data_IF_010357188175
#
_entry.id   IF_010357188175
#
_cell.length_a   1.000
_cell.length_b   1.000
_cell.length_c   1.000
_cell.angle_alpha   90.00
_cell.angle_beta   90.00
_cell.angle_gamma   90.00
#
_symmetry.space_group_name_H-M   'P 1'
#
loop_
_entity.id
_entity.type
_entity.pdbx_description
1 polymer ?
#
# COMPACT_ATOMS: atom_id res chain seq x y z
N UNK A 1 -26.78 -0.27 20.35
CA UNK A 1 -25.48 0.47 19.98
C UNK A 1 -25.72 1.77 20.57
N UNK A 2 -24.06 1.86 21.30
CA UNK A 2 -23.69 3.43 21.66
C UNK A 2 -23.20 4.12 20.26
N UNK A 3 -22.79 5.19 20.56
CA UNK A 3 -21.99 6.47 19.33
C UNK A 3 -21.27 6.16 19.02
N UNK A 4 -19.96 6.03 20.44
CA UNK A 4 -18.73 5.18 20.50
C UNK A 4 -18.44 3.96 19.46
N UNK A 5 -19.51 3.12 20.08
CA UNK A 5 -19.09 2.06 19.22
C UNK A 5 -19.39 1.90 17.98
N UNK A 6 -20.75 2.93 17.48
CA UNK A 6 -20.35 3.21 15.93
C UNK A 6 -19.67 3.85 14.75
N UNK A 7 -19.06 4.86 16.05
CA UNK A 7 -17.76 4.84 15.84
C UNK A 7 -16.44 4.13 15.23
N UNK A 8 -16.19 3.06 16.20
CA UNK A 8 -15.38 2.13 15.78
C UNK A 8 -15.43 0.91 15.24
N UNK A 9 -16.85 0.94 14.95
CA UNK A 9 -16.75 0.30 13.28
C UNK A 9 -16.44 0.21 11.93
N UNK A 10 -15.80 -0.32 11.66
CA UNK A 10 -15.61 -0.49 9.94
C UNK A 10 -16.77 0.24 8.98
N UNK A 11 -16.36 0.62 7.69
CA UNK A 11 -17.42 0.81 6.64
C UNK A 11 -18.12 -0.35 6.34
N UNK A 12 -17.67 -1.33 6.09
CA UNK A 12 -18.00 -2.37 5.74
C UNK A 12 -19.29 -3.38 6.55
N UNK A 13 -18.82 -3.12 8.17
CA UNK A 13 -20.04 -3.45 9.09
C UNK A 13 -20.92 -2.24 9.84
N UNK A 14 -20.53 -1.11 9.09
CA UNK A 14 -21.53 -0.08 9.39
C UNK A 14 -22.46 0.17 8.78
N UNK A 15 -22.24 -0.14 7.35
CA UNK A 15 -23.52 0.13 5.87
C UNK A 15 -24.37 -0.55 5.70
N UNK A 16 -24.06 -1.56 6.14
CA UNK A 16 -25.44 -2.70 6.61
C UNK A 16 -26.39 -2.66 7.30
N UNK A 17 -25.73 -1.92 8.75
CA UNK A 17 -26.34 -1.78 10.08
C UNK A 17 -27.34 -0.43 9.55
N UNK A 18 -26.97 0.38 8.93
CA UNK A 18 -27.29 1.67 8.17
C UNK A 18 -28.36 1.25 7.03
N UNK A 19 -28.09 0.04 6.69
CA UNK A 19 -29.85 -0.51 5.58
C UNK A 19 -30.98 -0.80 6.54
N UNK A 20 -30.51 -2.08 7.12
CA UNK A 20 -31.55 -2.69 7.87
C UNK A 20 -32.09 -2.20 9.26
N UNK A 21 -31.61 -0.83 9.44
CA UNK A 21 -32.06 0.17 10.66
C UNK A 21 -33.40 0.55 9.94
N UNK A 22 -34.41 0.35 10.24
CA UNK A 22 -35.92 0.85 10.22
C UNK A 22 -35.91 2.49 10.93
N UNK A 23 -35.68 2.29 12.39
CA UNK A 23 -35.66 3.30 13.10
C UNK A 23 -35.11 4.38 12.81
N UNK A 24 -35.87 5.65 12.47
CA UNK A 24 -35.07 6.86 12.25
C UNK A 24 -34.34 7.23 12.42
N UNK A 25 -34.36 7.28 14.40
CA UNK A 25 -33.26 8.20 14.66
C UNK A 25 -31.79 7.45 15.10
N UNK A 26 -32.31 5.93 15.33
CA UNK A 26 -31.04 4.73 15.27
C UNK A 26 -30.03 4.97 13.82
N UNK A 27 -31.18 5.03 12.44
CA UNK A 27 -30.50 5.36 11.39
C UNK A 27 -29.91 6.77 11.46
N UNK A 28 -30.32 7.59 11.55
CA UNK A 28 -29.57 8.95 11.44
C UNK A 28 -28.54 8.79 12.51
N UNK A 29 -28.48 8.76 13.61
CA UNK A 29 -27.12 8.49 14.76
C UNK A 29 -25.57 7.48 14.04
N UNK A 30 -26.51 6.73 13.62
CA UNK A 30 -25.75 5.74 12.82
C UNK A 30 -24.40 6.59 11.56
N UNK A 31 -25.68 7.27 10.44
CA UNK A 31 -25.38 8.10 9.71
C UNK A 31 -24.29 8.89 10.08
N UNK A 32 -24.44 9.79 11.15
CA UNK A 32 -23.75 10.87 11.74
C UNK A 32 -22.10 9.97 12.02
N UNK A 33 -22.68 9.09 13.05
CA UNK A 33 -21.33 8.66 13.11
C UNK A 33 -20.12 8.01 12.18
N UNK A 34 -20.87 7.18 11.10
CA UNK A 34 -20.05 7.20 9.61
C UNK A 34 -19.67 8.32 9.36
N UNK A 35 -20.12 10.09 9.01
CA UNK A 35 -19.92 11.11 8.27
C UNK A 35 -18.52 11.50 9.21
N UNK A 36 -19.00 11.33 10.46
CA UNK A 36 -17.94 12.20 11.55
C UNK A 36 -16.33 11.34 11.57
N UNK A 37 -16.67 10.21 11.30
CA UNK A 37 -15.24 9.17 11.57
C UNK A 37 -14.86 9.69 9.89
N UNK A 38 -15.53 9.46 8.87
CA UNK A 38 -14.63 9.98 7.44
C UNK A 38 -14.23 11.05 7.59
N UNK A 39 -14.48 12.58 8.16
CA UNK A 39 -13.91 13.83 8.80
C UNK A 39 -13.10 13.17 8.94
N UNK A 40 -12.90 12.77 10.25
CA UNK A 40 -12.06 12.72 10.86
C UNK A 40 -11.13 11.79 10.71
N UNK A 41 -11.12 11.11 9.79
CA UNK A 41 -9.77 10.38 9.20
C UNK A 41 -9.18 10.71 8.20
N UNK A 42 -9.95 12.19 7.21
CA UNK A 42 -9.63 13.22 6.26
C UNK A 42 -8.97 14.07 6.88
N UNK A 43 -9.12 14.66 8.05
CA UNK A 43 -8.17 15.44 8.87
C UNK A 43 -6.90 15.17 9.32
N UNK A 44 -7.08 13.73 9.68
CA UNK A 44 -6.12 12.90 10.17
C UNK A 44 -4.74 13.01 9.08
N UNK A 45 -5.12 12.42 8.07
CA UNK A 45 -4.11 12.52 6.26
C UNK A 45 -4.10 13.50 6.39
N UNK A 46 -5.05 15.08 5.96
CA UNK A 46 -4.26 16.25 6.04
C UNK A 46 -3.17 16.64 6.92
N UNK A 47 -3.61 16.62 7.78
CA UNK A 47 -2.58 16.96 9.21
C UNK A 47 -0.94 16.12 9.50
N UNK A 48 -1.19 15.22 8.68
CA UNK A 48 0.17 13.93 8.64
C UNK A 48 0.93 14.84 7.55
N UNK A 49 0.65 14.69 6.16
CA UNK A 49 0.27 14.91 4.86
C UNK A 49 1.42 16.61 5.30
N UNK A 50 0.66 17.58 6.00
CA UNK A 50 1.15 18.67 6.21
C UNK A 50 2.38 18.82 7.31
N UNK A 51 2.38 17.90 7.99
CA UNK A 51 3.70 17.86 9.03
C UNK A 51 4.74 16.91 8.36
N UNK A 52 4.85 15.99 7.62
CA UNK A 52 5.72 15.63 6.50
C UNK A 52 6.28 17.07 5.41
N UNK A 53 5.30 17.65 4.88
CA UNK A 53 5.47 18.70 3.83
C UNK A 53 6.08 19.74 4.77
N UNK A 54 6.17 20.28 6.22
CA UNK A 54 6.45 21.20 6.81
C UNK A 54 7.96 20.54 7.45
N UNK A 55 7.88 19.72 7.52
CA UNK A 55 9.68 18.88 8.17
C UNK A 55 10.47 18.38 7.14
N UNK A 56 10.21 18.11 6.12
CA UNK A 56 10.84 17.68 4.81
C UNK A 56 10.39 18.24 3.46
N UNK A 57 9.87 19.27 3.58
CA UNK A 57 9.73 20.30 2.12
C UNK A 57 9.05 20.03 1.58
N UNK A 58 8.05 20.89 1.34
CA UNK A 58 6.89 21.09 0.34
C UNK A 58 7.11 19.77 -1.10
N UNK A 59 8.00 19.87 -1.77
CA UNK A 59 8.51 18.54 -2.67
C UNK A 59 8.03 16.93 -2.05
N UNK A 60 8.34 17.05 -0.80
CA UNK A 60 8.69 15.86 0.01
C UNK A 60 7.14 15.60 0.22
N UNK A 61 5.64 16.50 -0.22
CA UNK A 61 4.39 15.76 0.67
C UNK A 61 3.97 14.52 0.05
N UNK A 62 4.25 14.09 -1.19
CA UNK A 62 4.14 12.59 -1.32
C UNK A 62 4.31 11.59 -0.45
N UNK A 63 5.50 12.26 0.38
CA UNK A 63 6.17 10.99 1.52
C UNK A 63 4.89 10.76 2.64
N UNK A 64 4.04 12.15 2.53
CA UNK A 64 3.61 11.95 3.47
C UNK A 64 2.22 11.20 3.25
N UNK A 65 1.51 11.13 2.19
CA UNK A 65 0.64 11.17 1.31
C UNK A 65 0.99 9.00 1.41
N UNK A 66 1.80 8.59 0.97
CA UNK A 66 2.66 7.45 1.53
C UNK A 66 2.80 6.52 2.76
N UNK A 67 2.76 7.46 3.45
CA UNK A 67 3.17 7.28 4.68
C UNK A 67 1.83 7.16 5.18
N UNK A 68 0.72 8.01 5.10
CA UNK A 68 -0.97 7.67 5.37
C UNK A 68 -1.39 6.56 5.05
N UNK A 69 -1.55 6.41 3.22
CA UNK A 69 -1.68 5.06 2.54
C UNK A 69 -1.22 4.04 3.01
N UNK A 70 -0.51 4.00 3.96
CA UNK A 70 0.43 2.36 4.18
C UNK A 70 0.03 2.43 5.62
N UNK A 71 0.14 3.30 6.61
CA UNK A 71 -0.82 3.51 7.66
C UNK A 71 -2.36 3.09 7.94
N UNK A 72 -2.92 3.89 6.98
CA UNK A 72 -4.40 3.29 6.76
C UNK A 72 -4.56 2.02 6.51
N UNK A 73 -4.07 1.11 5.73
CA UNK A 73 -4.24 -0.16 5.43
C UNK A 73 -3.62 -0.67 6.31
N UNK A 74 -2.76 -0.47 6.76
CA UNK A 74 -2.17 -1.62 7.82
C UNK A 74 -2.44 -1.61 9.29
N UNK A 75 -2.84 -0.62 9.90
CA UNK A 75 -3.38 -0.70 11.12
C UNK A 75 -4.46 -1.74 10.88
N UNK A 76 -5.46 -2.18 9.99
CA UNK A 76 -6.36 -3.29 9.62
C UNK A 76 -5.63 -4.57 9.23
N UNK A 77 -5.62 -4.41 8.05
CA UNK A 77 -4.67 -5.12 7.29
C UNK A 77 -3.28 -6.20 8.12
N UNK A 78 -3.28 -7.62 7.64
CA UNK A 78 -1.70 -8.06 7.91
C UNK A 78 -1.31 -8.44 6.60
N UNK A 79 0.13 -9.26 6.98
CA UNK A 79 0.73 -9.48 5.88
C UNK A 79 0.74 -11.24 5.72
N UNK A 80 0.36 -12.20 6.64
CA UNK A 80 -0.05 -13.24 6.49
C UNK A 80 0.79 -14.17 7.35
N UNK A 81 2.00 -13.58 8.06
CA UNK A 81 2.89 -14.00 8.82
C UNK A 81 3.22 -13.20 9.65
N UNK A 82 4.61 -14.22 10.55
CA UNK A 82 4.82 -13.69 11.70
C UNK A 82 4.93 -11.47 11.95
N UNK A 83 4.38 -11.50 13.32
CA UNK A 83 3.89 -9.85 13.58
C UNK A 83 5.38 -9.22 13.04
N UNK A 84 6.54 -9.84 13.89
CA UNK A 84 7.55 -8.98 14.09
C UNK A 84 8.38 -9.10 12.64
N UNK A 85 8.36 -10.36 11.96
CA UNK A 85 9.60 -10.22 10.74
C UNK A 85 8.22 -9.47 9.87
N UNK A 86 6.83 -9.42 9.64
CA UNK A 86 5.94 -8.59 8.93
C UNK A 86 6.45 -7.34 8.89
N UNK A 87 6.34 -6.62 10.53
CA UNK A 87 6.94 -5.51 10.89
C UNK A 87 8.13 -4.80 10.24
N UNK A 88 9.69 -5.88 10.43
CA UNK A 88 10.81 -5.89 9.67
C UNK A 88 10.28 -5.55 7.82
N UNK A 89 9.65 -6.42 7.49
CA UNK A 89 9.40 -6.53 6.08
C UNK A 89 8.24 -5.25 5.46
N UNK A 90 7.56 -4.70 6.16
CA UNK A 90 7.27 -3.34 5.83
C UNK A 90 8.14 -2.19 6.04
N UNK A 91 9.11 -2.29 7.12
CA UNK A 91 10.40 -1.44 6.90
C UNK A 91 11.27 -1.29 5.37
N UNK A 92 11.59 -3.03 5.54
CA UNK A 92 12.56 -3.12 4.03
C UNK A 92 11.59 -2.95 2.87
N UNK A 93 10.23 -2.87 3.00
CA UNK A 93 9.76 -2.10 1.74
C UNK A 93 9.70 -0.50 1.45
N UNK A 94 10.09 -0.35 2.71
CA UNK A 94 10.04 1.53 2.75
C UNK A 94 11.78 1.51 2.27
N UNK A 95 12.65 0.87 3.04
CA UNK A 95 14.11 1.20 2.05
C UNK A 95 13.81 0.95 0.49
N UNK A 96 13.00 0.07 -0.45
CA UNK A 96 12.78 -0.28 -1.51
C UNK A 96 12.88 1.18 -2.00
N UNK A 97 11.26 1.67 -1.25
CA UNK A 97 10.91 3.06 -1.95
C UNK A 97 11.69 4.22 -2.08
N UNK A 98 12.67 4.11 -1.05
CA UNK A 98 14.06 5.32 -0.90
C UNK A 98 14.78 4.94 -1.97
N UNK A 99 15.11 3.62 -2.63
CA UNK A 99 16.39 3.71 -3.53
C UNK A 99 15.51 3.56 -4.71
N UNK A 100 14.62 2.64 -4.84
CA UNK A 100 14.54 2.16 -5.98
C UNK A 100 13.67 3.38 -7.47
N UNK A 101 12.76 4.07 -6.41
CA UNK A 101 12.41 5.11 -7.70
C UNK A 101 13.44 6.31 -8.36
N UNK A 102 14.45 6.42 -7.03
CA UNK A 102 16.10 6.96 -7.54
C UNK A 102 16.76 6.37 -8.53
N UNK A 103 17.12 5.35 -8.42
CA UNK A 103 18.08 4.83 -8.72
C UNK A 103 17.42 4.54 -10.50
N UNK A 104 16.38 4.44 -10.59
CA UNK A 104 15.42 4.07 -11.79
C UNK A 104 15.24 5.59 -12.42
N UNK A 105 14.98 6.35 -11.83
CA UNK A 105 15.23 8.06 -12.15
C UNK A 105 16.06 8.56 -13.17
N UNK A 106 18.25 8.12 -12.54
CA UNK A 106 19.05 8.32 -13.19
C UNK A 106 19.43 7.26 -13.86
N UNK A 107 18.42 6.08 -14.40
CA UNK A 107 18.85 5.75 -15.21
C UNK A 107 18.94 5.16 -16.74
N UNK A 108 19.23 4.47 -17.60
CA UNK A 108 19.09 4.33 -18.92
C UNK A 108 17.84 3.65 -18.74
N UNK A 109 16.47 3.89 -20.22
CA UNK A 109 15.86 3.37 -20.42
C UNK A 109 15.13 2.03 -19.69
N UNK A 110 16.33 1.10 -20.71
CA UNK A 110 16.71 -0.65 -20.32
C UNK A 110 16.52 -0.72 -18.53
N UNK A 111 18.04 -0.17 -18.05
CA UNK A 111 18.33 -0.46 -16.79
C UNK A 111 17.03 0.30 -15.69
N UNK A 112 16.15 1.05 -16.00
CA UNK A 112 14.99 1.77 -15.45
C UNK A 112 14.31 0.46 -15.24
N UNK A 113 14.02 0.04 -16.40
CA UNK A 113 12.71 -1.19 -16.68
C UNK A 113 13.33 -2.27 -15.43
N UNK A 114 14.49 -2.69 -15.65
CA UNK A 114 15.30 -3.98 -14.56
C UNK A 114 15.28 -2.86 -13.11
N UNK A 115 14.92 -2.08 -13.04
CA UNK A 115 15.35 -1.90 -11.59
C UNK A 115 13.42 -1.76 -11.14
N UNK A 116 12.83 -0.90 -11.79
CA UNK A 116 11.22 -1.06 -11.52
C UNK A 116 11.01 -2.62 -11.47
N UNK A 117 10.95 -3.32 -12.29
CA UNK A 117 10.82 -5.14 -12.21
C UNK A 117 11.24 -5.24 -11.21
N UNK A 118 12.39 -5.38 -10.37
CA UNK A 118 13.31 -6.33 -9.40
C UNK A 118 12.54 -5.33 -8.04
N UNK A 119 12.29 -4.05 -7.67
CA UNK A 119 11.78 -3.20 -7.12
C UNK A 119 10.13 -3.94 -7.11
N UNK A 120 9.35 -3.80 -7.97
CA UNK A 120 8.03 -4.23 -7.85
C UNK A 120 7.84 -5.54 -7.13
N UNK A 121 8.48 -5.98 -7.99
CA UNK A 121 8.53 -7.53 -8.07
C UNK A 121 8.69 -8.06 -6.02
N UNK A 122 9.75 -7.43 -5.66
CA UNK A 122 10.06 -7.41 -4.64
C UNK A 122 8.76 -7.15 -4.07
N UNK A 123 8.50 -5.71 -3.94
CA UNK A 123 6.76 -5.16 -2.99
C UNK A 123 5.99 -6.44 -3.23
N UNK A 124 5.52 -7.04 -4.92
CA UNK A 124 4.38 -7.60 -4.37
C UNK A 124 4.70 -9.35 -3.86
N UNK A 125 5.96 -9.99 -3.85
CA UNK A 125 6.19 -10.68 -3.11
C UNK A 125 6.05 -10.96 -2.20
N UNK A 126 6.31 -9.93 -1.33
CA UNK A 126 6.61 -9.19 0.31
C UNK A 126 5.22 -8.75 1.08
N UNK A 127 4.56 -8.33 0.56
CA UNK A 127 2.95 -8.18 0.49
C UNK A 127 1.94 -9.15 0.28
N UNK A 128 1.95 -9.86 -0.48
CA UNK A 128 1.16 -10.55 -0.99
C UNK A 128 1.15 -11.70 -1.05
N UNK A 129 1.53 -12.31 0.00
CA UNK A 129 1.09 -14.30 0.74
C UNK A 129 -0.43 -14.31 0.21
N UNK A 130 -1.24 -13.60 1.23
CA UNK A 130 -2.31 -14.05 0.64
C UNK A 130 -3.02 -12.99 -0.17
N UNK A 131 -3.70 -13.20 -1.14
CA UNK A 131 -3.77 -12.49 -2.25
C UNK A 131 -4.93 -11.59 -1.88
N UNK A 132 -5.84 -12.22 -1.37
CA UNK A 132 -7.59 -11.85 -1.11
C UNK A 132 -7.37 -10.38 -0.31
N UNK A 133 -6.09 -10.19 0.60
CA UNK A 133 -5.66 -9.71 1.34
C UNK A 133 -5.51 -7.77 0.58
N UNK A 134 -4.81 -8.02 -0.86
CA UNK A 134 -5.17 -6.87 -2.03
C UNK A 134 -3.44 -5.77 -1.02
N UNK A 135 -3.02 -6.23 -0.39
CA UNK A 135 -1.79 -5.72 0.14
C UNK A 135 -1.14 -5.15 -0.90
N UNK A 136 -0.40 -5.70 -1.97
CA UNK A 136 0.08 -4.67 -3.09
C UNK A 136 -0.10 -4.01 -3.32
N UNK A 137 -1.51 -3.73 -3.43
CA UNK A 137 -2.34 -2.69 -4.34
C UNK A 137 -1.92 -1.24 -4.15
N UNK A 138 -1.82 -0.99 -2.19
CA UNK A 138 -1.16 0.08 -1.88
C UNK A 138 -0.22 0.54 -1.94
N UNK A 139 1.24 -0.88 -1.57
CA UNK A 139 2.41 -0.60 -1.38
C UNK A 139 3.03 -0.01 -3.12
N UNK A 140 2.49 -0.74 -4.35
CA UNK A 140 2.70 -0.59 -5.49
C UNK A 140 2.25 0.43 -6.24
N UNK A 141 1.02 1.20 -5.62
CA UNK A 141 0.82 2.66 -5.73
C UNK A 141 1.62 3.77 -5.22
N UNK A 142 2.27 3.28 -3.88
CA UNK A 142 2.96 4.19 -3.31
C UNK A 142 4.57 4.03 -3.82
N UNK A 143 5.00 2.91 -4.61
CA UNK A 143 6.00 3.17 -4.95
C UNK A 143 5.98 3.78 -6.48
N UNK A 144 4.64 3.65 -7.52
CA UNK A 144 4.57 4.50 -8.76
C UNK A 144 4.31 5.99 -8.02
N UNK A 145 3.58 6.08 -7.13
CA UNK A 145 3.87 7.65 -6.68
C UNK A 145 5.25 8.57 -6.66
N UNK A 146 5.80 7.37 -5.87
CA UNK A 146 7.12 7.78 -5.40
C UNK A 146 8.36 8.42 -7.05
N UNK A 147 7.57 7.71 -7.79
CA UNK A 147 8.19 6.82 -9.20
C UNK A 147 7.92 8.77 -9.98
N UNK A 148 6.87 8.73 -10.38
CA UNK A 148 5.92 9.89 -10.87
C UNK A 148 6.52 11.44 -10.23
N UNK A 149 6.41 11.27 -8.72
CA UNK A 149 7.56 13.09 -8.25
C UNK A 149 9.19 12.85 -7.72
N UNK A 150 9.50 12.50 -8.67
CA UNK A 150 11.40 12.62 -8.88
C UNK A 150 11.45 14.00 -8.43
N UNK A 151 12.98 13.81 -7.80
CA UNK A 151 13.66 15.02 -7.01
C UNK A 151 14.64 14.99 -7.82
N UNK A 152 15.16 16.16 -8.29
CA UNK A 152 16.50 16.46 -8.82
C UNK A 152 17.63 16.57 -7.93
N UNK A 153 17.21 17.14 -7.12
CA UNK A 153 18.67 17.67 -6.12
C UNK A 153 18.52 17.24 -4.39
N UNK A 154 19.60 16.98 -4.81
CA UNK A 154 20.41 16.36 -3.67
C UNK A 154 19.90 16.59 -2.35
N UNK A 155 19.91 17.59 -1.31
CA UNK A 155 19.70 17.67 -0.70
C UNK A 155 17.94 17.39 -0.39
N UNK A 156 16.98 18.07 -1.30
CA UNK A 156 15.83 17.50 -1.59
C UNK A 156 15.88 15.87 -1.20
N UNK A 157 16.38 15.27 -1.57
CA UNK A 157 16.25 13.48 -2.33
C UNK A 157 16.51 13.07 -0.53
N UNK A 158 17.85 13.78 0.08
CA UNK A 158 18.33 12.85 1.46
C UNK A 158 17.10 13.10 2.39
N UNK A 159 15.64 14.41 2.49
CA UNK A 159 14.98 14.55 3.06
C UNK A 159 13.92 13.63 2.57
N UNK A 160 13.73 13.85 1.34
CA UNK A 160 12.87 12.45 1.51
C UNK A 160 13.29 11.31 1.98
N UNK A 161 14.93 10.49 2.00
CA UNK A 161 15.12 9.25 2.25
C UNK A 161 14.63 9.25 4.10
N UNK A 162 15.16 10.51 4.44
CA UNK A 162 14.84 10.63 5.75
C UNK A 162 13.35 10.74 6.39
N UNK A 163 12.19 11.13 5.91
CA UNK A 163 10.81 11.38 5.98
C UNK A 163 10.51 9.89 5.56
N UNK A 164 10.84 9.11 4.44
CA UNK A 164 10.70 7.60 4.48
C UNK A 164 11.27 6.86 5.25
N UNK A 165 12.32 6.99 5.78
CA UNK A 165 12.69 6.38 7.31
C UNK A 165 11.89 6.27 8.62
N UNK A 166 11.59 8.10 8.43
CA UNK A 166 10.60 8.10 9.61
C UNK A 166 9.08 7.38 9.32
N UNK A 167 8.51 7.55 8.21
CA UNK A 167 7.57 6.98 7.90
C UNK A 167 7.04 5.50 8.02
N UNK A 168 8.52 4.52 7.63
CA UNK A 168 8.35 3.22 7.78
C UNK A 168 8.65 3.02 9.16
N UNK A 169 9.59 3.83 10.24
CA UNK A 169 9.49 3.34 11.24
C UNK A 169 8.07 3.26 11.99
N UNK A 170 7.31 4.40 11.78
CA UNK A 170 6.06 4.61 12.18
C UNK A 170 4.71 3.29 12.03
N UNK A 171 5.00 2.85 10.06
CA UNK A 171 4.05 2.23 9.68
C UNK A 171 4.46 0.66 10.32
N UNK A 172 5.45 0.26 10.15
CA UNK A 172 6.12 -0.84 11.32
C UNK A 172 5.35 -0.86 12.53
N UNK A 173 5.87 0.18 13.30
CA UNK A 173 6.10 0.21 14.88
C UNK A 173 4.10 -0.01 14.72
N UNK A 174 3.53 1.12 14.53
CA UNK A 174 1.38 0.67 14.43
C UNK A 174 1.09 -0.96 14.33
N UNK A 175 1.58 -0.81 13.03
CA UNK A 175 1.42 -2.72 12.83
C UNK A 175 1.91 -3.37 13.51
N UNK A 176 3.43 -3.25 14.26
CA UNK A 176 3.40 -4.55 15.42
C UNK A 176 2.29 -4.39 16.40
N UNK A 177 2.22 -3.34 17.04
CA UNK A 177 1.74 -2.94 18.02
C UNK A 177 -0.10 -3.49 17.82
N UNK A 178 -0.28 -3.49 16.82
CA UNK A 178 -1.89 -4.04 16.20
C UNK A 178 -2.15 -5.53 16.15
N UNK A 179 -0.54 -5.86 15.67
CA UNK A 179 -0.94 -7.48 15.25
C UNK A 179 0.32 -8.41 16.06
N UNK A 180 0.58 -7.95 16.96
CA UNK A 180 1.67 -8.68 17.82
C UNK A 180 1.00 -9.58 18.97
N UNK A 181 -0.23 -9.99 19.08
CA UNK A 181 -1.33 -10.37 19.27
C UNK A 181 -2.12 -11.55 18.85
N UNK A 182 -2.23 -11.38 18.08
CA UNK A 182 -2.09 -12.46 16.62
C UNK A 182 -1.35 -13.54 16.42
N UNK A 183 -1.51 -14.68 16.15
CA UNK A 183 -0.94 -15.54 16.05
C UNK A 183 -0.79 -16.00 14.69
N UNK A 184 0.20 -16.04 13.97
CA UNK A 184 0.60 -16.23 12.66
C UNK A 184 1.41 -17.57 12.46
N UNK A 185 1.20 -18.88 11.33
CA UNK A 185 1.81 -19.89 11.39
C UNK A 185 2.63 -19.94 10.03
N UNK A 186 2.49 -19.07 9.52
CA UNK A 186 3.73 -18.70 8.32
C UNK A 186 4.83 -17.92 8.96
N UNK A 187 5.70 -18.07 8.15
CA UNK A 187 7.35 -17.35 8.87
C UNK A 187 7.65 -16.55 7.26
N UNK A 188 8.00 -15.32 7.25
CA UNK A 188 8.89 -14.90 5.78
C UNK A 188 9.72 -15.75 4.81
N UNK A 189 10.57 -17.06 5.83
CA UNK A 189 11.06 -17.93 4.95
C UNK A 189 9.82 -18.77 4.29
N UNK A 190 8.67 -19.01 4.77
CA UNK A 190 7.84 -19.56 4.01
C UNK A 190 7.26 -19.08 2.45
N UNK A 191 6.97 -17.64 3.07
CA UNK A 191 6.45 -16.54 2.01
C UNK A 191 7.38 -16.71 0.82
N UNK A 192 8.92 -16.66 0.64
CA UNK A 192 9.64 -16.10 -0.15
C UNK A 192 10.31 -18.11 -0.85
N UNK A 193 10.21 -19.12 0.17
CA UNK A 193 10.06 -20.61 -0.27
C UNK A 193 8.99 -20.99 -1.30
N UNK A 194 7.51 -19.97 -1.01
CA UNK A 194 6.58 -20.80 -2.06
C UNK A 194 6.60 -19.70 -3.32
N UNK A 195 8.06 -19.17 -3.79
CA UNK A 195 7.79 -18.44 -5.03
C UNK A 195 8.07 -19.51 -5.71
N UNK A 196 7.52 -19.94 -6.48
CA UNK A 196 7.53 -21.33 -7.65
C UNK A 196 6.73 -20.92 -8.85
N UNK A 197 7.48 -21.01 -10.10
CA UNK A 197 6.98 -20.59 -10.91
C UNK A 197 5.78 -21.44 -11.77
N UNK A 198 5.59 -22.82 -10.67
CA UNK A 198 4.27 -23.95 -11.24
C UNK A 198 3.28 -22.41 -10.29
N UNK A 199 3.25 -22.01 -9.53
CA UNK A 199 2.33 -21.64 -8.44
C UNK A 199 1.57 -20.32 -9.43
N UNK A 200 0.02 -20.56 -9.50
CA UNK A 200 -0.94 -19.45 -9.93
C UNK A 200 -0.92 -18.09 -9.34
N UNK A 201 -0.23 -17.76 -8.27
CA UNK A 201 -0.01 -16.90 -7.70
C UNK A 201 1.13 -16.25 -8.79
N UNK A 202 1.95 -17.10 -8.14
CA UNK A 202 3.21 -16.48 -8.73
C UNK A 202 3.41 -15.75 -10.34
N UNK A 203 2.57 -16.69 -11.05
CA UNK A 203 2.50 -16.51 -12.43
C UNK A 203 1.65 -15.01 -12.46
N UNK A 204 0.59 -14.62 -11.64
CA UNK A 204 0.26 -13.53 -11.59
C UNK A 204 0.76 -12.36 -11.09
N UNK A 205 1.76 -12.58 -9.85
CA UNK A 205 2.68 -12.14 -9.80
C UNK A 205 3.47 -11.15 -10.36
N UNK A 206 4.24 -12.07 -11.60
CA UNK A 206 5.27 -11.75 -12.47
C UNK A 206 4.43 -11.48 -13.74
N UNK A 207 3.12 -11.23 -13.97
CA UNK A 207 2.32 -10.91 -15.15
C UNK A 207 1.65 -9.57 -14.31
N UNK A 208 1.56 -9.17 -13.35
CA UNK A 208 1.27 -7.82 -12.56
C UNK A 208 2.45 -6.71 -13.02
N UNK A 209 3.80 -7.59 -12.61
CA UNK A 209 4.99 -6.82 -12.03
C UNK A 209 5.82 -6.28 -13.77
N UNK A 210 5.19 -7.29 -14.66
CA UNK A 210 5.42 -7.36 -16.35
C UNK A 210 4.76 -6.00 -16.94
N UNK A 211 3.49 -5.95 -16.64
CA UNK A 211 2.40 -5.22 -16.98
C UNK A 211 3.13 -3.46 -16.55
N UNK A 212 2.50 -3.42 -15.19
CA UNK A 212 3.35 -2.03 -14.58
C UNK A 212 4.83 -1.85 -15.39
N UNK A 213 5.86 -2.35 -15.41
CA UNK A 213 6.90 -2.42 -16.06
C UNK A 213 6.93 -1.98 -17.72
N UNK A 214 6.43 -2.59 -18.14
CA UNK A 214 5.95 -2.04 -19.68
C UNK A 214 5.16 -1.11 -19.76
N UNK A 215 4.22 -0.53 -19.25
CA UNK A 215 3.64 0.27 -19.26
C UNK A 215 4.37 1.47 -18.85
N UNK A 216 4.97 1.21 -17.80
CA UNK A 216 6.04 2.98 -17.33
C UNK A 216 7.18 2.93 -18.54
N UNK A 217 7.75 1.71 -18.68
CA UNK A 217 8.93 2.10 -19.96
C UNK A 217 7.74 2.54 -21.30
N UNK A 218 6.98 2.08 -21.94
CA UNK A 218 5.53 2.56 -23.24
C UNK A 218 6.21 4.35 -22.76
N UNK A 219 5.48 4.62 -21.17
CA UNK A 219 4.93 5.94 -21.34
C UNK A 219 6.26 6.88 -21.06
N UNK A 220 7.56 6.60 -19.98
CA UNK A 220 8.81 6.95 -20.73
C UNK A 220 9.66 7.25 -21.88
N UNK A 221 9.62 5.77 -22.88
CA UNK A 221 9.61 6.15 -24.57
C UNK A 221 9.09 7.36 -25.33
N UNK A 222 7.36 7.48 -24.57
CA UNK A 222 7.10 8.06 -25.59
C UNK A 222 6.81 9.92 -25.00
N UNK A 223 7.55 9.79 -24.09
CA UNK A 223 7.65 11.24 -22.84
C UNK A 223 6.30 11.42 -22.36
N UNK A 224 5.45 10.96 -22.12
CA UNK A 224 3.92 10.96 -21.61
C UNK A 224 3.96 11.76 -20.60
N UNK A 225 3.11 12.65 -20.28
CA UNK A 225 3.47 13.03 -18.93
C UNK A 225 2.28 12.57 -17.83
N UNK A 226 2.92 12.53 -16.48
CA UNK A 226 3.17 11.67 -15.32
C UNK A 226 2.85 10.10 -16.07
N UNK A 227 3.28 9.53 -16.32
CA UNK A 227 3.91 8.22 -16.87
C UNK A 227 3.09 7.32 -15.28
N UNK A 228 3.28 7.57 -14.57
CA UNK A 228 2.66 7.02 -13.23
C UNK A 228 1.39 6.30 -14.05
N UNK A 229 0.20 7.40 -13.65
CA UNK A 229 -0.88 7.30 -14.50
C UNK A 229 -1.19 5.68 -14.90
N UNK A 230 -0.43 5.75 -16.02
CA UNK A 230 -0.64 4.28 -16.90
C UNK A 230 -0.04 3.17 -16.31
N UNK A 231 0.42 3.07 -15.09
CA UNK A 231 1.41 2.03 -14.02
C UNK A 231 -0.13 1.55 -13.20
N UNK A 232 -0.77 2.78 -12.43
CA UNK A 232 -1.78 2.66 -12.06
C UNK A 232 -3.08 1.90 -12.84
N UNK A 233 -3.42 1.95 -14.37
CA UNK A 233 -4.58 1.62 -14.83
C UNK A 233 -4.28 0.07 -15.02
N UNK A 234 -3.05 -0.09 -15.12
CA UNK A 234 -2.14 -1.44 -15.57
C UNK A 234 -2.52 -2.17 -14.29
N UNK A 235 -2.02 -1.67 -13.26
CA UNK A 235 -2.30 -2.27 -11.91
C UNK A 235 -4.18 -2.17 -11.39
N UNK A 236 -5.26 -1.66 -11.69
CA UNK A 236 -6.60 -1.72 -11.75
C UNK A 236 -7.21 -3.16 -12.84
N UNK A 237 -6.52 -3.21 -13.98
CA UNK A 237 -6.89 -4.52 -14.58
C UNK A 237 -6.04 -5.73 -14.42
N UNK A 238 -4.92 -5.76 -14.01
CA UNK A 238 -4.70 -7.07 -13.51
C UNK A 238 -4.78 -7.35 -12.42
N UNK A 239 -5.96 -7.24 -11.51
CA UNK A 239 -6.35 -7.48 -10.39
C UNK A 239 -6.08 -9.45 -10.53
N UNK A 240 -6.20 -9.92 -9.38
CA UNK A 240 -6.92 -11.45 -8.91
C UNK A 240 -7.71 -12.00 -9.17
N UNK A 241 -7.94 -12.90 -10.15
CA UNK A 241 -9.31 -13.25 -10.01
C UNK A 241 -10.07 -13.61 -8.91
N UNK A 242 -11.10 -12.80 -8.57
CA UNK A 242 -11.58 -13.52 -6.93
C UNK A 242 -12.29 -14.31 -7.38
N UNK A 243 -12.58 -14.80 -7.69
CA UNK A 243 -13.75 -16.17 -8.01
C UNK A 243 -13.65 -17.01 -8.32
N UNK A 244 -12.21 -17.30 -8.21
CA UNK A 244 -11.63 -18.70 -8.43
C UNK A 244 -10.62 -18.87 -6.69
N UNK A 245 -11.06 -17.87 -6.25
CA UNK A 245 -10.47 -17.80 -4.84
C UNK A 245 -11.45 -18.67 -3.53
N UNK A 246 -12.86 -17.52 -4.04
CA UNK A 246 -14.10 -18.25 -2.84
C UNK A 246 -14.53 -19.20 -3.30
N UNK A 247 -13.95 -20.36 -4.30
CA UNK A 247 -14.54 -21.70 -4.40
C UNK A 247 -13.60 -22.76 -3.96
N UNK A 248 -12.18 -22.17 -3.26
CA UNK A 248 -11.25 -23.29 -2.64
C UNK A 248 -11.51 -23.05 -1.35
N UNK A 249 -11.91 -22.02 -0.73
CA UNK A 249 -12.21 -21.75 1.09
C UNK A 249 -13.46 -22.19 1.05
N UNK A 250 -14.73 -22.78 0.32
CA UNK A 250 -15.45 -23.46 0.63
C UNK A 250 -15.43 -25.26 0.71
N UNK A 251 -14.15 -25.79 0.40
CA UNK A 251 -13.75 -27.09 0.30
C UNK A 251 -12.89 -27.22 1.44
#
# INVERSE_FOLDING_TARGET
MSFYQAMQLGAINLKPLIKETEDKKLKQKYITAFVLKNILCLLFCIFVVSSFSNIFGNENSVVGVVTVLSLLTFRFSNLDFDAKQSAFTLFGIFCIFMVGPHLASISTPIVKFVINFISIMAIVILSCHNVVLSNQSILVLSYLLLYGYQVDNINVYISRVCGLALGGIIVAGVFYIKQRKTKFENKLSDVIKDVNFNNDRTKWQLKLTLAICSALLIGDLLNLPRTMWIGFACMSIVQPYKDRMDTRCKE
#
